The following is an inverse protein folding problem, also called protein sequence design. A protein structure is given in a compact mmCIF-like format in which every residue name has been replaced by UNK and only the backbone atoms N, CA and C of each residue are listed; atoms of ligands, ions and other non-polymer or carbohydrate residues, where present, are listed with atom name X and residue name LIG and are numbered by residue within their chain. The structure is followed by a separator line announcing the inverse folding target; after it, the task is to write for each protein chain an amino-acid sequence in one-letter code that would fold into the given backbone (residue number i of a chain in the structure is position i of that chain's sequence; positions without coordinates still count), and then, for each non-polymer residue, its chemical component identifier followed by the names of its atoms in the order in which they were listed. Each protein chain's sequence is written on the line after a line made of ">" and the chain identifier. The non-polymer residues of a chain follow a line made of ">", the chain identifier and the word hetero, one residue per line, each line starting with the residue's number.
data_IF_283028184237
#
_entry.id   IF_283028184237
#
_cell.length_a   1.000
_cell.length_b   1.000
_cell.length_c   1.000
_cell.angle_alpha   90.00
_cell.angle_beta   90.00
_cell.angle_gamma   90.00
#
_symmetry.space_group_name_H-M   'P 1'
#
loop_
_entity.id
_entity.type
_entity.pdbx_description
1 polymer ?
#
# COMPACT_ATOMS: atom_id res chain seq x y z
N UNK A 1 3.55 51.40 44.63
CA UNK A 1 2.97 50.96 44.03
C UNK A 1 2.49 49.66 43.60
N UNK A 2 1.68 49.23 44.46
CA UNK A 2 1.55 47.75 43.92
C UNK A 2 0.32 47.68 42.95
N UNK A 3 0.76 46.69 41.88
CA UNK A 3 -0.07 46.38 40.30
C UNK A 3 -1.06 45.29 41.00
N UNK A 4 -2.66 45.47 41.26
CA UNK A 4 -3.62 44.78 41.52
C UNK A 4 -3.92 44.10 40.59
N UNK A 5 -3.26 42.85 40.34
CA UNK A 5 -3.87 41.83 39.68
C UNK A 5 -4.78 40.98 39.54
N UNK A 6 -5.92 41.74 38.40
CA UNK A 6 -7.44 41.16 38.40
C UNK A 6 -7.19 40.21 37.88
N UNK A 7 -7.42 38.51 38.77
CA UNK A 7 -7.28 37.44 38.61
C UNK A 7 -8.98 37.28 38.17
N UNK A 8 -9.08 37.70 36.96
CA UNK A 8 -10.48 37.15 36.30
C UNK A 8 -10.64 35.41 36.08
N UNK A 9 -11.63 34.90 36.98
CA UNK A 9 -11.27 33.76 37.08
C UNK A 9 -12.79 33.28 36.17
N UNK A 10 -12.12 31.86 35.14
CA UNK A 10 -13.20 31.40 34.32
C UNK A 10 -14.43 30.98 35.15
N UNK A 11 -15.63 31.56 34.64
CA UNK A 11 -16.71 30.86 34.96
C UNK A 11 -17.10 29.19 34.73
N UNK A 12 -17.72 28.33 35.72
CA UNK A 12 -18.37 27.47 35.57
C UNK A 12 -18.73 26.99 34.14
N UNK A 13 -19.95 27.52 34.05
CA UNK A 13 -20.84 27.83 32.39
C UNK A 13 -20.19 28.16 31.26
N UNK A 14 -19.21 28.85 31.65
CA UNK A 14 -18.04 29.08 30.22
C UNK A 14 -16.87 27.73 30.11
N UNK A 15 -16.48 27.02 30.90
CA UNK A 15 -15.90 25.62 30.85
C UNK A 15 -17.06 24.80 30.38
N UNK A 16 -17.67 24.49 30.76
CA UNK A 16 -19.29 23.16 30.16
C UNK A 16 -19.29 23.60 29.22
N UNK A 17 -19.49 24.64 28.68
CA UNK A 17 -20.04 25.15 26.85
C UNK A 17 -18.55 24.57 26.37
N UNK A 18 -17.85 25.24 26.28
CA UNK A 18 -16.41 24.70 25.79
C UNK A 18 -16.05 23.31 25.71
N UNK A 19 -16.40 22.36 26.74
CA UNK A 19 -16.14 21.38 26.57
C UNK A 19 -17.48 20.25 25.68
N UNK A 20 -18.58 20.95 26.16
CA UNK A 20 -19.36 20.62 25.36
C UNK A 20 -19.32 20.88 23.46
N UNK A 21 -18.90 21.83 22.97
CA UNK A 21 -18.78 22.10 21.87
C UNK A 21 -17.60 21.70 21.03
N UNK A 22 -16.40 21.14 22.14
CA UNK A 22 -15.10 19.85 21.54
C UNK A 22 -15.25 18.83 21.58
N UNK A 23 -16.49 18.23 22.56
CA UNK A 23 -17.04 17.35 22.49
C UNK A 23 -18.00 16.44 21.35
N UNK A 24 -18.52 17.67 20.54
CA UNK A 24 -20.09 17.28 19.46
C UNK A 24 -18.45 17.08 18.19
N UNK A 25 -17.51 18.12 18.04
CA UNK A 25 -16.59 18.66 16.94
C UNK A 25 -15.76 17.03 17.11
N UNK A 26 -15.10 16.94 18.52
CA UNK A 26 -14.33 15.66 18.19
C UNK A 26 -15.35 14.11 17.81
N UNK A 27 -16.58 14.30 18.33
CA UNK A 27 -17.56 12.68 17.83
C UNK A 27 -17.64 13.09 15.74
N UNK A 28 -17.75 14.60 15.58
CA UNK A 28 -18.25 14.13 14.08
C UNK A 28 -16.56 14.06 13.03
N UNK A 29 -15.63 14.50 13.58
CA UNK A 29 -14.78 14.34 13.43
C UNK A 29 -13.58 13.24 13.25
N UNK A 30 -14.08 12.33 14.47
CA UNK A 30 -13.30 10.77 14.38
C UNK A 30 -13.69 10.16 12.84
N UNK A 31 -15.09 10.51 12.70
CA UNK A 31 -16.23 9.52 11.72
C UNK A 31 -15.22 10.04 10.27
N UNK A 32 -15.40 11.15 10.38
CA UNK A 32 -14.92 12.01 9.13
C UNK A 32 -13.48 11.27 9.12
N UNK A 33 -12.88 11.48 9.50
CA UNK A 33 -11.03 10.90 9.58
C UNK A 33 -10.95 9.35 9.38
N UNK A 34 -12.19 8.51 9.77
CA UNK A 34 -12.01 7.33 9.40
C UNK A 34 -12.11 6.76 8.20
N UNK A 35 -12.65 7.27 7.81
CA UNK A 35 -13.62 7.40 6.16
C UNK A 35 -12.46 7.92 5.54
N UNK A 36 -11.91 9.29 5.66
CA UNK A 36 -10.93 9.52 4.62
C UNK A 36 -9.57 9.27 4.76
N UNK A 37 -8.65 7.90 5.89
CA UNK A 37 -8.00 7.47 6.04
C UNK A 37 -7.96 6.09 5.24
N UNK A 38 -9.17 5.36 5.42
CA UNK A 38 -9.83 4.10 4.63
C UNK A 38 -9.47 4.55 3.31
N UNK A 39 -9.96 5.65 2.87
CA UNK A 39 -10.28 5.91 1.11
C UNK A 39 -8.60 6.47 0.47
N UNK A 40 -7.63 6.74 1.16
CA UNK A 40 -6.16 7.24 1.02
C UNK A 40 -6.00 5.48 1.50
N UNK A 41 -5.99 5.14 2.20
CA UNK A 41 -4.99 3.06 2.11
C UNK A 41 -5.63 2.58 0.64
N UNK A 42 -6.88 2.76 0.63
CA UNK A 42 -7.29 2.12 -0.77
C UNK A 42 -6.87 2.48 -1.74
N UNK A 43 -6.61 4.25 -2.07
CA UNK A 43 -6.15 4.28 -3.16
C UNK A 43 -4.41 4.50 -3.16
N UNK A 44 -3.52 4.28 -2.31
CA UNK A 44 -2.57 4.04 -2.02
C UNK A 44 -2.31 2.79 -2.90
N UNK A 45 -2.89 1.72 -2.47
CA UNK A 45 -2.84 0.48 -2.65
C UNK A 45 -2.78 0.23 -3.97
N UNK A 46 -3.74 1.17 -4.86
CA UNK A 46 -3.82 0.94 -6.32
C UNK A 46 -2.95 2.00 -6.76
N UNK A 47 -2.78 2.82 -6.21
CA UNK A 47 -1.25 3.21 -7.21
C UNK A 47 0.08 2.39 -7.14
N UNK A 48 0.30 1.80 -5.72
CA UNK A 48 0.97 1.13 -6.17
C UNK A 48 1.53 -0.13 -6.54
N UNK A 49 -0.24 -0.65 -6.89
CA UNK A 49 -0.38 -2.23 -8.21
C UNK A 49 0.00 -1.36 -9.21
N UNK A 50 -0.47 -0.47 -9.94
CA UNK A 50 0.00 0.09 -11.06
C UNK A 50 1.17 0.15 -11.23
N UNK A 51 2.09 1.02 -10.70
CA UNK A 51 3.04 1.37 -10.52
C UNK A 51 4.37 0.08 -10.26
N UNK A 52 3.59 -1.07 -9.66
CA UNK A 52 4.19 -2.42 -10.22
C UNK A 52 4.30 -3.34 -11.19
N UNK A 53 2.75 -3.02 -11.96
CA UNK A 53 2.41 -3.78 -13.38
C UNK A 53 2.92 -3.12 -14.27
N UNK A 54 3.35 -1.69 -14.15
CA UNK A 54 4.83 -0.84 -15.05
C UNK A 54 5.57 -1.08 -14.98
N UNK A 55 6.56 -1.06 -13.63
CA UNK A 55 7.80 -1.47 -13.61
C UNK A 55 8.21 -3.07 -14.25
N UNK A 56 7.09 -4.02 -14.00
CA UNK A 56 7.67 -5.30 -14.23
C UNK A 56 7.43 -5.08 -16.04
N UNK A 57 6.61 -4.16 -16.58
CA UNK A 57 6.35 -4.44 -18.10
C UNK A 57 7.60 -3.48 -18.27
N UNK A 58 8.05 -2.61 -18.29
CA UNK A 58 9.52 -2.00 -18.38
C UNK A 58 10.36 -2.70 -18.41
N UNK A 59 10.42 -3.24 -17.38
CA UNK A 59 11.84 -4.47 -17.01
C UNK A 59 12.03 -5.38 -17.85
N UNK A 60 10.81 -6.48 -18.29
CA UNK A 60 10.44 -7.45 -19.23
C UNK A 60 11.07 -6.55 -20.67
N UNK A 61 10.81 -5.59 -20.86
CA UNK A 61 10.79 -4.96 -22.39
C UNK A 61 12.09 -4.55 -22.68
N UNK A 62 13.35 -4.15 -21.57
CA UNK A 62 14.90 -3.77 -21.76
C UNK A 62 15.14 -5.33 -22.12
N UNK A 63 14.23 -6.44 -22.09
CA UNK A 63 15.38 -7.46 -22.45
C UNK A 63 15.51 -7.53 -24.22
N UNK A 64 14.10 -6.77 -24.70
CA UNK A 64 13.55 -7.30 -26.07
C UNK A 64 14.71 -5.78 -27.01
N UNK A 65 15.71 -5.13 -25.89
CA UNK A 65 16.25 -3.53 -26.39
C UNK A 65 17.49 -4.46 -26.22
N UNK A 66 17.80 -5.75 -25.59
CA UNK A 66 19.53 -6.17 -25.58
C UNK A 66 19.94 -6.23 -24.40
N UNK A 67 19.39 -5.73 -23.34
CA UNK A 67 19.92 -6.03 -22.17
C UNK A 67 19.89 -7.30 -21.69
N UNK A 68 21.27 -7.55 -20.54
CA UNK A 68 21.29 -8.79 -20.52
C UNK A 68 20.44 -9.59 -19.03
N UNK A 69 20.19 -8.75 -18.35
CA UNK A 69 19.87 -8.82 -16.72
C UNK A 69 18.69 -7.89 -16.75
N UNK A 70 17.91 -8.58 -16.42
CA UNK A 70 16.35 -7.37 -15.39
C UNK A 70 15.79 -7.95 -13.66
N UNK A 71 15.56 -6.81 -13.44
CA UNK A 71 14.98 -6.91 -12.14
C UNK A 71 16.43 -6.43 -11.15
N UNK A 72 17.23 -5.85 -11.07
CA UNK A 72 18.46 -5.34 -10.59
C UNK A 72 19.31 -6.62 -10.45
N UNK A 73 19.54 -7.52 -11.86
CA UNK A 73 20.05 -8.55 -11.97
C UNK A 73 19.52 -9.63 -11.12
N UNK A 74 18.42 -9.86 -11.12
CA UNK A 74 18.06 -10.54 -10.42
C UNK A 74 17.27 -11.91 -11.64
N UNK A 75 17.24 -11.60 -12.75
CA UNK A 75 16.77 -12.51 -13.76
C UNK A 75 17.88 -12.33 -15.18
N UNK A 76 18.15 -13.25 -15.88
CA UNK A 76 18.94 -12.96 -17.29
C UNK A 76 17.77 -12.93 -18.23
N UNK A 77 17.84 -12.36 -19.24
CA UNK A 77 17.47 -11.84 -20.32
C UNK A 77 16.87 -13.51 -20.77
N UNK A 78 18.08 -14.22 -21.57
CA UNK A 78 18.21 -15.52 -21.78
C UNK A 78 17.29 -16.53 -21.02
N UNK A 79 16.78 -16.15 -19.80
CA UNK A 79 16.05 -17.10 -19.59
C UNK A 79 14.25 -17.13 -19.25
N UNK A 80 13.96 -15.46 -19.96
CA UNK A 80 12.91 -15.84 -20.66
C UNK A 80 12.68 -16.54 -21.85
N UNK A 81 13.67 -16.72 -22.48
CA UNK A 81 13.32 -17.71 -23.68
C UNK A 81 13.04 -19.03 -23.34
N UNK A 82 13.46 -19.41 -22.44
CA UNK A 82 12.80 -20.69 -21.84
C UNK A 82 11.65 -20.88 -21.47
N UNK A 83 10.65 -21.82 -21.92
CA UNK A 83 9.01 -21.91 -22.30
C UNK A 83 8.28 -22.48 -20.76
N UNK A 84 9.14 -21.46 -19.46
CA UNK A 84 7.85 -22.19 -18.13
C UNK A 84 9.12 -21.28 -17.23
N UNK A 85 9.11 -19.78 -17.44
CA UNK A 85 9.67 -18.33 -16.80
C UNK A 85 8.69 -17.55 -16.23
N UNK A 86 7.43 -17.70 -15.83
CA UNK A 86 6.91 -17.10 -15.16
C UNK A 86 6.83 -17.20 -13.79
N UNK A 87 7.24 -18.02 -12.63
CA UNK A 87 7.46 -18.24 -11.88
C UNK A 87 8.85 -17.68 -11.72
N UNK A 88 9.87 -17.37 -12.70
CA UNK A 88 11.53 -17.08 -11.95
C UNK A 88 11.49 -15.64 -11.90
N UNK A 89 10.46 -15.05 -13.55
CA UNK A 89 10.03 -13.75 -13.35
C UNK A 89 9.43 -13.23 -12.13
N UNK A 90 7.92 -13.68 -11.66
CA UNK A 90 7.55 -13.16 -10.36
C UNK A 90 8.46 -13.50 -9.26
N UNK A 91 9.41 -14.18 -9.20
CA UNK A 91 10.32 -14.16 -8.10
C UNK A 91 11.48 -12.73 -8.15
N UNK A 92 12.03 -12.86 -9.36
CA UNK A 92 12.90 -11.67 -9.67
C UNK A 92 11.93 -10.51 -9.57
N UNK A 93 11.12 -10.05 -9.90
CA UNK A 93 10.37 -8.86 -9.59
C UNK A 93 10.24 -8.72 -7.95
N UNK A 94 9.38 -9.62 -7.42
CA UNK A 94 9.22 -9.59 -5.86
C UNK A 94 10.73 -9.10 -5.39
N UNK A 95 11.78 -9.91 -5.42
CA UNK A 95 13.05 -9.55 -4.81
C UNK A 95 12.92 -8.04 -5.31
N UNK A 96 13.47 -7.64 -6.30
CA UNK A 96 14.06 -6.17 -6.93
C UNK A 96 13.21 -5.22 -6.17
N UNK A 97 11.29 -5.42 -6.05
CA UNK A 97 10.35 -4.90 -5.52
C UNK A 97 10.12 -4.94 -4.02
N UNK A 98 11.04 -5.60 -3.10
CA UNK A 98 10.73 -5.89 -2.21
C UNK A 98 10.52 -4.73 -0.97
N UNK A 99 11.95 -3.57 -1.31
CA UNK A 99 11.19 -2.18 -0.77
C UNK A 99 10.94 -1.14 -1.46
N UNK A 100 10.33 -1.49 -2.53
CA UNK A 100 9.33 -0.73 -3.31
C UNK A 100 8.30 0.28 -2.27
N UNK A 101 7.32 -0.25 -1.95
CA UNK A 101 6.80 0.39 -0.97
C UNK A 101 6.30 -0.65 0.16
N UNK A 102 5.64 0.43 1.44
CA UNK A 102 5.52 -0.19 2.38
C UNK A 102 3.84 -0.65 2.16
N UNK A 103 3.03 -1.59 3.11
CA UNK A 103 1.61 -2.06 2.89
C UNK A 103 0.85 -0.89 3.37
N UNK A 104 -0.29 -0.21 3.06
CA UNK A 104 -0.95 0.88 3.22
C UNK A 104 -1.73 0.73 4.84
N UNK A 105 -1.90 -0.55 4.81
CA UNK A 105 -2.40 -1.20 5.78
C UNK A 105 -1.82 -1.51 7.17
N UNK A 106 -0.86 -1.61 7.43
CA UNK A 106 0.61 -2.26 7.86
C UNK A 106 1.91 -1.95 7.58
N UNK A 107 2.18 -0.80 7.81
CA UNK A 107 3.52 -0.06 7.68
C UNK A 107 4.53 -0.55 8.18
N UNK A 108 4.77 -1.60 8.72
CA UNK A 108 5.91 -2.27 9.59
C UNK A 108 6.09 -3.21 8.22
N UNK A 109 5.06 -3.60 7.51
CA UNK A 109 4.94 -5.03 6.14
C UNK A 109 5.51 -4.46 4.87
N UNK A 110 6.44 -4.91 3.93
CA UNK A 110 6.52 -5.03 2.70
C UNK A 110 4.97 -4.77 1.99
N UNK A 111 4.53 -3.81 1.29
CA UNK A 111 3.30 -4.47 0.45
C UNK A 111 3.41 -5.08 -0.97
N UNK A 112 4.87 -6.02 -0.99
CA UNK A 112 5.08 -6.28 -1.62
C UNK A 112 5.26 -8.58 -1.58
N UNK A 113 4.23 -8.84 -1.98
CA UNK A 113 4.35 -10.45 -1.58
C UNK A 113 4.73 -11.39 -2.85
N UNK A 114 5.48 -12.54 -2.61
CA UNK A 114 5.26 -13.73 -3.61
C UNK A 114 4.45 -14.94 -3.29
N UNK A 115 3.41 -14.62 -3.72
CA UNK A 115 2.14 -15.24 -4.00
C UNK A 115 1.02 -15.65 -3.31
N UNK A 116 0.13 -15.39 -4.04
CA UNK A 116 -1.36 -16.05 -3.37
C UNK A 116 -2.26 -16.32 -2.58
N UNK A 117 -2.51 -15.51 -1.24
CA UNK A 117 -3.16 -15.38 -0.53
C UNK A 117 -2.82 -13.60 0.09
N UNK A 118 -3.75 -13.06 -0.78
CA UNK A 118 -3.74 -11.50 -0.68
C UNK A 118 -4.67 -11.31 -0.41
N UNK A 119 -5.04 -12.17 1.35
CA UNK A 119 -6.01 -12.00 1.92
C UNK A 119 -5.80 -10.60 3.51
N UNK A 120 -4.69 -10.17 2.96
CA UNK A 120 -4.14 -9.17 3.84
C UNK A 120 -4.18 -8.12 2.73
N UNK A 121 -4.55 -6.70 3.23
CA UNK A 121 -5.72 -5.82 2.57
C UNK A 121 -3.91 -4.73 2.95
N UNK A 122 -3.75 -4.26 1.42
CA UNK A 122 -2.83 -3.18 0.86
C UNK A 122 -1.89 -4.27 0.37
N UNK A 123 -1.97 -5.82 0.85
CA UNK A 123 -0.65 -6.63 -0.73
C UNK A 123 -1.28 -6.55 -1.70
N UNK A 124 0.60 -6.75 -2.49
CA UNK A 124 0.26 -6.66 -4.03
C UNK A 124 1.41 -7.99 -4.38
N UNK A 125 0.18 -9.03 -4.21
CA UNK A 125 1.08 -10.27 -4.94
C UNK A 125 1.47 -10.60 -6.55
N UNK A 126 2.32 -10.83 -6.37
CA UNK A 126 3.34 -11.28 -7.98
C UNK A 126 3.31 -12.68 -7.84
N UNK A 127 2.81 -13.32 -8.73
CA UNK A 127 2.73 -14.73 -8.81
C UNK A 127 2.47 -15.35 -10.29
N UNK A 128 2.87 -16.72 -10.53
CA UNK A 128 2.90 -17.23 -11.68
C UNK A 128 1.06 -17.91 -11.92
N UNK A 129 0.49 -17.23 -13.21
CA UNK A 129 -0.75 -17.68 -13.79
C UNK A 129 -0.68 -18.98 -14.40
N UNK A 130 0.29 -19.41 -15.78
CA UNK A 130 0.30 -20.01 -16.67
C UNK A 130 1.76 -20.08 -16.69
N UNK A 131 2.57 -20.92 -17.32
CA UNK A 131 3.50 -21.34 -17.95
C UNK A 131 4.45 -19.99 -18.53
N UNK A 132 3.79 -18.75 -19.27
CA UNK A 132 4.16 -17.92 -19.35
C UNK A 132 3.74 -16.74 -19.25
N UNK A 133 2.75 -16.90 -18.34
CA UNK A 133 1.84 -15.27 -17.92
C UNK A 133 2.41 -15.20 -16.13
N UNK A 134 2.48 -14.29 -16.06
CA UNK A 134 2.67 -13.50 -14.90
C UNK A 134 1.27 -12.88 -14.16
N UNK A 135 0.66 -13.19 -13.30
CA UNK A 135 -0.42 -12.28 -12.73
C UNK A 135 0.09 -11.19 -11.24
N UNK A 136 -0.32 -9.93 -10.95
CA UNK A 136 -0.40 -8.75 -9.70
C UNK A 136 -1.58 -8.98 -9.33
N UNK A 137 -2.00 -8.95 -8.28
CA UNK A 137 -2.97 -9.13 -7.39
C UNK A 137 -3.10 -8.19 -6.40
N UNK A 138 -4.00 -7.17 -5.89
CA UNK A 138 -4.05 -6.61 -5.08
C UNK A 138 -5.53 -6.64 -4.19
N UNK A 139 -5.70 -7.16 -2.81
CA UNK A 139 -6.23 -6.62 -1.94
C UNK A 139 -6.55 -4.63 -1.64
N UNK A 140 -7.53 -3.97 -1.54
CA UNK A 140 -7.20 -2.82 -1.86
C UNK A 140 -8.52 -2.26 -0.74
N UNK A 141 -9.26 -3.26 0.07
CA UNK A 141 -9.93 -3.22 0.75
C UNK A 141 -9.81 -3.90 2.00
N UNK A 142 -10.52 -3.32 3.34
CA UNK A 142 -9.92 -4.07 4.77
C UNK A 142 -10.64 -5.69 4.82
N UNK A 143 -12.02 -6.08 4.27
CA UNK A 143 -12.17 -7.28 3.77
C UNK A 143 -11.84 -7.94 2.28
N UNK A 144 -10.67 -8.25 2.04
CA UNK A 144 -10.20 -9.27 0.48
C UNK A 144 -11.48 -10.20 0.40
N UNK A 145 -12.18 -10.24 -0.65
CA UNK A 145 -12.61 -11.48 -0.96
C UNK A 145 -12.27 -12.54 -1.11
N UNK A 146 -12.21 -13.70 -0.63
CA UNK A 146 -11.55 -15.11 -0.76
C UNK A 146 -11.73 -15.15 -2.67
N UNK A 147 -10.43 -15.52 -3.13
CA UNK A 147 -10.35 -15.21 -4.90
C UNK A 147 -11.00 -16.48 -4.54
N UNK A 148 -12.37 -17.37 -5.00
CA UNK A 148 -12.25 -18.21 -5.38
C UNK A 148 -11.79 -18.93 -6.55
N UNK A 149 -10.69 -19.62 -7.51
CA UNK A 149 -10.10 -19.95 -8.52
C UNK A 149 -11.10 -19.88 -9.78
#
# INVERSE_FOLDING_TARGET
>A
MGLKRDSKGFTLIELLVVVAIIGILAAVGVVAYNGYTSAAKKNTSKTNHAAVCKYISAEIKRCDLGEVSIFDNNLNCSDLAVGNNSDRVARAAAKSLSNFAKNAYDTNNSAITLFHNNDVPGDIGIGKYSKQQIHVRTCWDSACPAQTN
#
